data_IF_087378718267
#
_entry.id   IF_087378718267
#
_cell.length_a   1.000
_cell.length_b   1.000
_cell.length_c   1.000
_cell.angle_alpha   90.00
_cell.angle_beta   90.00
_cell.angle_gamma   90.00
#
_symmetry.space_group_name_H-M   'P 1'
#
loop_
_entity.id
_entity.type
_entity.pdbx_description
1 polymer ?
#
# COMPACT_ATOMS: atom_id res chain seq x y z
N UNK A 1 12.30 3.83 -4.78
CA UNK A 1 11.31 4.28 -3.79
C UNK A 1 11.07 2.87 -2.36
N UNK A 2 10.77 3.48 -1.14
CA UNK A 2 10.70 2.51 0.09
C UNK A 2 9.64 2.54 0.67
N UNK A 3 9.19 2.00 0.87
CA UNK A 3 7.84 1.42 1.10
C UNK A 3 7.49 2.28 2.61
N UNK A 4 7.94 2.23 3.25
CA UNK A 4 8.33 2.98 4.50
C UNK A 4 7.47 4.69 4.06
N UNK A 5 8.47 5.28 3.15
CA UNK A 5 7.70 6.60 2.81
C UNK A 5 6.53 6.42 2.70
N UNK A 6 5.41 5.65 2.02
CA UNK A 6 4.14 5.28 1.89
C UNK A 6 3.28 5.32 3.31
N UNK A 7 4.02 3.90 3.73
CA UNK A 7 3.22 3.88 5.24
C UNK A 7 3.63 5.00 6.30
N UNK A 8 4.53 5.78 6.23
CA UNK A 8 4.68 6.84 6.99
C UNK A 8 3.73 8.37 6.29
N UNK A 9 3.14 8.07 5.54
CA UNK A 9 2.52 9.02 4.84
C UNK A 9 0.86 8.79 5.23
N UNK A 10 0.67 7.27 5.29
CA UNK A 10 -0.70 7.31 5.55
C UNK A 10 -0.97 6.95 7.21
N UNK A 11 0.37 6.77 8.06
CA UNK A 11 0.25 6.84 9.74
C UNK A 11 -0.04 8.07 9.96
N UNK A 12 0.38 9.23 8.90
CA UNK A 12 0.47 10.78 9.38
C UNK A 12 -0.78 10.89 9.55
N UNK A 13 -1.85 10.72 8.32
CA UNK A 13 -3.13 10.72 8.10
C UNK A 13 -3.95 10.23 9.30
N UNK A 14 -3.52 9.17 9.30
CA UNK A 14 -4.21 8.45 10.43
C UNK A 14 -4.09 9.29 12.00
N UNK A 15 -2.92 9.65 12.29
CA UNK A 15 -2.52 10.26 13.75
C UNK A 15 -3.41 11.50 13.51
N UNK A 16 -3.70 12.28 12.66
CA UNK A 16 -4.21 13.21 12.13
C UNK A 16 -5.86 13.30 12.62
N UNK A 17 -6.30 11.89 12.07
CA UNK A 17 -7.80 11.62 12.20
C UNK A 17 -8.26 11.24 13.36
N UNK A 18 -7.30 10.35 14.20
CA UNK A 18 -7.44 10.27 15.59
C UNK A 18 -7.35 11.48 15.91
N UNK A 19 -6.52 12.17 16.46
CA UNK A 19 -6.73 13.78 16.75
C UNK A 19 -8.14 14.38 16.67
N UNK A 20 -8.34 14.42 15.51
CA UNK A 20 -9.69 14.94 15.25
C UNK A 20 -11.03 14.52 15.98
N UNK A 21 -11.04 12.93 16.15
CA UNK A 21 -11.96 12.06 16.69
C UNK A 21 -11.41 12.70 18.26
N UNK A 22 -10.77 13.12 18.95
CA UNK A 22 -10.54 13.21 20.36
C UNK A 22 -11.05 14.63 20.49
N UNK A 23 -10.39 15.31 20.27
CA UNK A 23 -11.61 16.93 19.66
C UNK A 23 -13.22 16.86 20.62
N UNK A 24 -13.00 17.71 21.60
CA UNK A 24 -14.37 17.50 22.39
C UNK A 24 -15.08 19.35 21.56
N UNK A 25 -14.93 20.14 20.69
CA UNK A 25 -15.38 21.14 20.03
C UNK A 25 -14.40 21.33 18.96
N UNK A 26 -14.92 21.72 17.72
CA UNK A 26 -14.42 21.98 16.67
C UNK A 26 -14.17 23.39 16.73
N UNK A 27 -14.72 24.61 17.30
CA UNK A 27 -14.38 25.90 17.51
C UNK A 27 -12.99 26.76 17.57
N UNK A 28 -12.26 26.15 17.36
CA UNK A 28 -10.60 26.70 17.78
C UNK A 28 -10.41 26.14 16.40
N UNK A 29 -8.95 27.05 15.53
CA UNK A 29 -8.02 27.08 14.82
C UNK A 29 -7.41 25.45 14.65
N UNK A 30 -7.13 25.02 15.52
CA UNK A 30 -6.77 24.00 15.71
C UNK A 30 -6.89 22.27 14.87
N UNK A 31 -8.26 21.90 14.39
CA UNK A 31 -8.95 21.57 13.67
C UNK A 31 -8.58 21.54 11.93
N UNK A 32 -9.04 22.88 11.95
CA UNK A 32 -8.85 23.63 10.50
C UNK A 32 -7.65 23.46 10.42
N UNK A 33 -6.25 23.62 10.83
CA UNK A 33 -5.16 23.28 10.79
C UNK A 33 -4.57 21.61 10.07
N UNK A 34 -5.12 21.23 11.26
CA UNK A 34 -5.06 19.60 11.05
C UNK A 34 -5.24 18.95 10.18
N UNK A 35 -6.57 19.37 9.57
CA UNK A 35 -7.20 18.65 7.75
C UNK A 35 -5.88 19.57 6.87
N UNK A 36 -5.64 21.07 7.35
CA UNK A 36 -4.97 21.60 6.20
C UNK A 36 -3.69 20.49 6.12
N UNK A 37 -3.16 20.11 7.38
CA UNK A 37 -1.78 19.26 7.34
C UNK A 37 -2.47 17.88 6.92
N UNK A 38 -3.33 17.59 6.51
CA UNK A 38 -4.09 16.45 6.19
C UNK A 38 -4.09 16.38 4.45
N UNK A 39 -4.82 17.73 4.16
CA UNK A 39 -4.46 17.71 2.32
C UNK A 39 -2.99 17.36 2.31
N UNK A 40 -2.53 18.12 2.85
CA UNK A 40 -0.97 18.10 2.26
C UNK A 40 -0.25 16.81 2.23
N UNK A 41 -0.55 15.83 3.29
CA UNK A 41 -0.09 14.80 3.52
C UNK A 41 -0.24 13.45 2.02
N UNK A 42 -1.71 13.63 2.46
CA UNK A 42 -2.88 13.54 0.84
C UNK A 42 -2.07 13.19 -0.65
N UNK A 43 -2.09 15.00 -0.46
CA UNK A 43 -1.39 14.90 -1.96
C UNK A 43 0.37 14.55 -2.47
N UNK A 44 1.10 14.78 -1.17
CA UNK A 44 2.38 14.09 -0.81
C UNK A 44 2.35 12.38 -1.04
N UNK A 45 1.77 11.38 -0.83
CA UNK A 45 0.93 10.31 -0.49
C UNK A 45 0.28 10.24 -2.21
N UNK A 46 -0.65 10.95 -2.66
CA UNK A 46 -0.96 10.67 -4.13
C UNK A 46 0.55 10.74 -5.03
N UNK A 47 1.16 11.65 -5.09
CA UNK A 47 2.42 11.80 -5.60
C UNK A 47 3.66 10.89 -5.94
N UNK A 48 3.99 10.23 -4.56
CA UNK A 48 4.68 9.04 -3.98
C UNK A 48 4.03 7.88 -4.69
N UNK A 49 2.83 7.27 -4.93
CA UNK A 49 2.25 6.52 -5.44
C UNK A 49 2.38 6.82 -7.39
N UNK A 50 2.14 7.73 -7.25
CA UNK A 50 2.20 8.33 -9.23
C UNK A 50 3.24 8.02 -9.70
N UNK A 51 4.48 8.23 -8.62
CA UNK A 51 5.94 8.19 -9.39
C UNK A 51 6.41 6.76 -9.21
N UNK A 52 5.49 5.68 -8.04
CA UNK A 52 5.42 4.20 -8.40
C UNK A 52 4.34 3.40 -9.22
N UNK A 53 4.03 4.18 -10.11
CA UNK A 53 3.27 3.91 -11.34
C UNK A 53 3.80 3.53 -13.00
N UNK A 54 3.71 2.75 -13.87
CA UNK A 54 2.72 1.42 -13.05
C UNK A 54 3.08 0.64 -11.87
N UNK A 55 2.25 -0.35 -11.04
CA UNK A 55 2.54 -1.01 -10.29
C UNK A 55 2.89 -2.57 -10.96
N UNK A 56 3.89 -3.18 -10.73
CA UNK A 56 4.40 -4.43 -11.58
C UNK A 56 3.42 -5.24 -11.08
N UNK A 57 2.68 -5.91 -12.10
CA UNK A 57 2.18 -6.94 -11.87
C UNK A 57 2.87 -8.24 -11.12
N UNK A 58 1.67 -8.94 -10.59
CA UNK A 58 2.00 -10.26 -9.42
C UNK A 58 3.13 -11.39 -10.26
N UNK A 59 4.06 -11.25 -10.45
CA UNK A 59 5.00 -12.50 -10.92
C UNK A 59 4.46 -13.81 -10.18
N UNK A 60 3.45 -14.34 -10.54
CA UNK A 60 2.88 -15.84 -10.29
C UNK A 60 4.31 -16.59 -10.34
N UNK A 61 5.14 -16.93 -9.75
CA UNK A 61 6.50 -17.54 -9.57
C UNK A 61 6.45 -18.50 -10.90
N UNK A 62 7.16 -18.14 -12.21
CA UNK A 62 7.58 -18.99 -13.10
C UNK A 62 8.46 -20.13 -12.84
N UNK A 63 7.66 -21.36 -13.09
CA UNK A 63 8.22 -22.39 -12.56
C UNK A 63 9.46 -22.87 -13.20
N UNK A 64 9.99 -22.25 -14.62
CA UNK A 64 11.18 -22.70 -15.10
C UNK A 64 12.17 -22.01 -14.13
N UNK A 65 12.32 -21.16 -13.26
CA UNK A 65 13.29 -20.40 -13.09
C UNK A 65 14.01 -21.17 -11.44
N UNK A 66 13.50 -22.26 -11.12
CA UNK A 66 13.88 -23.38 -10.40
C UNK A 66 14.88 -24.14 -10.81
N UNK A 67 16.14 -23.23 -11.18
CA UNK A 67 17.49 -24.02 -11.56
C UNK A 67 18.28 -24.48 -10.83
N UNK A 68 17.66 -25.99 -10.29
CA UNK A 68 19.03 -26.79 -9.72
C UNK A 68 19.25 -27.98 -10.28
N UNK A 69 20.30 -28.45 -10.38
CA UNK A 69 20.81 -28.97 -11.39
C UNK A 69 20.75 -30.84 -10.80
N UNK A 70 20.54 -31.51 -11.56
CA UNK A 70 20.75 -33.46 -11.89
C UNK A 70 20.31 -33.99 -10.65
N UNK A 71 19.26 -34.91 -11.18
CA UNK A 71 19.99 -36.13 -11.19
C UNK A 71 18.70 -37.20 -11.21
N UNK A 72 18.82 -38.13 -11.66
CA UNK A 72 17.67 -39.53 -12.05
C UNK A 72 15.97 -39.12 -13.04
N UNK A 73 16.26 -39.85 -14.04
CA UNK A 73 15.14 -40.27 -14.91
C UNK A 73 14.78 -41.40 -14.18
N UNK A 74 13.89 -41.49 -13.09
CA UNK A 74 12.72 -42.40 -13.23
C UNK A 74 11.45 -42.26 -13.49
N UNK A 75 11.29 -43.25 -14.58
CA UNK A 75 10.11 -43.92 -15.28
C UNK A 75 8.29 -43.64 -14.41
N UNK A 76 7.89 -42.97 -15.02
CA UNK A 76 6.40 -42.90 -15.28
C UNK A 76 5.72 -44.06 -14.95
N UNK A 77 5.46 -44.39 -13.89
CA UNK A 77 4.50 -45.89 -13.97
C UNK A 77 3.19 -44.90 -13.30
N UNK A 78 2.41 -45.33 -14.35
CA UNK A 78 0.90 -44.59 -14.37
C UNK A 78 0.19 -45.31 -13.10
N UNK A 79 -0.18 -44.89 -11.93
CA UNK A 79 -0.93 -45.27 -10.87
C UNK A 79 -2.07 -44.08 -11.16
N UNK A 80 -3.40 -44.96 -11.43
CA UNK A 80 -4.67 -43.57 -11.28
C UNK A 80 -5.33 -44.16 -9.62
N UNK A 81 -4.87 -42.93 -8.79
CA UNK A 81 -4.95 -42.81 -7.33
C UNK A 81 -4.86 -41.42 -6.96
N UNK A 82 -5.88 -40.75 -6.92
CA UNK A 82 -5.82 -39.56 -6.26
C UNK A 82 -4.73 -38.80 -5.51
N UNK A 83 -4.10 -37.34 -5.95
CA UNK A 83 -3.51 -36.77 -5.05
C UNK A 83 -2.95 -35.37 -5.62
N UNK A 84 -3.57 -34.52 -6.49
CA UNK A 84 -2.50 -33.44 -6.63
C UNK A 84 -2.01 -32.97 -5.39
N UNK A 85 -0.61 -33.02 -5.36
CA UNK A 85 0.30 -32.02 -4.59
C UNK A 85 0.84 -31.26 -5.36
N UNK A 86 0.11 -30.12 -5.37
CA UNK A 86 0.70 -29.01 -6.49
C UNK A 86 0.86 -27.66 -5.45
N UNK A 87 1.37 -27.79 -4.34
CA UNK A 87 1.29 -26.70 -2.87
C UNK A 87 2.70 -26.17 -2.60
N UNK A 88 3.72 -26.57 -3.62
CA UNK A 88 4.74 -26.04 -2.96
C UNK A 88 5.15 -24.88 -3.22
N UNK A 89 4.67 -23.98 -4.39
CA UNK A 89 4.96 -22.64 -5.06
C UNK A 89 4.61 -21.54 -4.65
N UNK A 90 2.99 -22.11 -4.16
CA UNK A 90 2.00 -21.40 -3.63
C UNK A 90 2.44 -20.76 -2.07
N UNK A 91 2.75 -21.92 -1.70
CA UNK A 91 2.99 -21.65 0.16
C UNK A 91 4.39 -20.96 -0.04
N UNK A 92 5.19 -21.00 -0.52
CA UNK A 92 6.69 -20.44 -0.20
C UNK A 92 5.97 -18.59 -0.70
N UNK A 93 5.15 -18.50 -1.66
CA UNK A 93 5.19 -17.31 -1.77
C UNK A 93 4.21 -16.41 -0.75
N UNK A 94 3.13 -16.91 -0.33
CA UNK A 94 2.45 -16.34 0.61
C UNK A 94 3.33 -16.58 1.80
N UNK A 95 4.74 -17.30 2.84
CA UNK A 95 5.42 -17.23 2.92
C UNK A 95 6.24 -16.11 3.26
N UNK A 96 6.41 -16.03 1.99
CA UNK A 96 7.90 -14.35 1.78
C UNK A 96 6.91 -13.48 2.26
N UNK A 97 5.19 -13.06 1.37
CA UNK A 97 4.48 -12.11 1.78
C UNK A 97 4.22 -11.61 2.87
N UNK A 98 4.16 -12.91 3.65
CA UNK A 98 3.71 -12.86 4.83
C UNK A 98 4.46 -12.22 6.16
N UNK A 99 6.45 -12.39 5.31
CA UNK A 99 7.33 -11.48 6.36
C UNK A 99 7.49 -10.32 5.65
N UNK A 100 7.36 -9.52 4.69
CA UNK A 100 7.29 -8.36 4.19
C UNK A 100 5.98 -7.89 4.84
N UNK A 101 4.75 -8.20 4.71
CA UNK A 101 3.66 -7.61 5.70
C UNK A 101 4.28 -7.32 6.85
N UNK A 102 4.83 -8.18 7.70
CA UNK A 102 5.21 -8.33 9.24
C UNK A 102 5.84 -7.24 9.26
N UNK A 103 7.12 -6.93 8.44
CA UNK A 103 8.32 -5.60 8.64
C UNK A 103 6.73 -4.40 8.40
N UNK A 104 6.17 -4.46 7.48
CA UNK A 104 5.08 -3.33 7.08
C UNK A 104 4.32 -3.21 8.16
N UNK A 105 4.04 -3.81 8.94
CA UNK A 105 3.35 -3.63 10.25
C UNK A 105 3.82 -3.17 11.36
N UNK A 106 4.84 -3.46 11.41
CA UNK A 106 5.78 -3.06 12.62
C UNK A 106 6.04 -1.25 12.47
N UNK A 107 6.84 -1.10 10.70
CA UNK A 107 6.62 0.13 10.12
C UNK A 107 5.71 0.76 10.71
N UNK A 108 5.01 1.03 9.96
CA UNK A 108 3.38 1.09 10.47
C UNK A 108 3.11 1.69 12.10
N UNK A 109 2.97 0.88 12.76
CA UNK A 109 3.29 1.09 14.40
C UNK A 109 3.93 1.98 14.50
N UNK A 110 5.30 1.73 14.48
CA UNK A 110 6.50 2.14 14.92
C UNK A 110 6.91 3.37 14.30
N UNK A 111 6.46 3.28 13.34
CA UNK A 111 7.29 4.63 12.83
C UNK A 111 8.44 3.88 11.48
N UNK A 112 8.81 2.83 11.79
CA UNK A 112 10.38 2.30 11.81
C UNK A 112 10.29 0.85 11.90
N UNK A 113 11.35 0.36 11.20
CA UNK A 113 10.99 -1.27 11.62
C UNK A 113 12.74 -2.18 11.84
N UNK A 114 13.11 -1.34 13.21
CA UNK A 114 14.36 -1.92 13.54
C UNK A 114 14.86 -3.33 13.88
N UNK A 115 15.55 -3.98 13.17
CA UNK A 115 15.58 -5.58 13.69
C UNK A 115 16.08 -6.42 14.81
N UNK A 116 16.07 -5.18 15.89
CA UNK A 116 15.66 -5.87 17.03
C UNK A 116 14.85 -6.06 17.97
N UNK A 117 13.37 -5.59 17.01
CA UNK A 117 12.27 -5.70 17.41
C UNK A 117 11.47 -7.56 16.88
N UNK A 118 12.11 -7.89 15.90
CA UNK A 118 11.72 -9.07 15.51
C UNK A 118 12.31 -10.24 16.50
N UNK A 119 11.90 -11.66 16.42
CA UNK A 119 12.24 -12.85 17.00
C UNK A 119 13.33 -13.41 16.03
N UNK A 120 13.80 -14.47 16.64
CA UNK A 120 15.32 -14.65 15.90
C UNK A 120 15.12 -15.45 14.52
N UNK A 121 13.90 -16.11 14.48
CA UNK A 121 13.41 -16.93 13.33
C UNK A 121 12.93 -15.72 12.09
N UNK A 122 12.14 -14.72 12.61
CA UNK A 122 12.17 -13.99 11.04
C UNK A 122 13.47 -13.15 11.65
N UNK A 123 14.56 -12.52 11.88
CA UNK A 123 15.93 -12.25 11.64
C UNK A 123 16.59 -12.66 10.72
N UNK A 124 16.73 -14.65 11.01
CA UNK A 124 17.16 -15.57 10.24
C UNK A 124 16.72 -14.91 8.83
N UNK A 125 15.03 -15.10 9.08
CA UNK A 125 14.21 -14.95 7.32
C UNK A 125 14.36 -13.16 6.87
N UNK A 126 14.39 -12.47 7.57
CA UNK A 126 15.24 -10.96 7.02
C UNK A 126 16.40 -11.16 5.81
N UNK A 127 17.11 -11.69 7.00
CA UNK A 127 18.71 -11.49 6.75
C UNK A 127 18.87 -12.25 5.12
N UNK A 128 18.40 -13.55 4.97
CA UNK A 128 17.80 -14.46 3.44
C UNK A 128 17.25 -13.94 2.46
N UNK A 129 16.13 -13.01 2.94
CA UNK A 129 15.37 -12.62 2.00
C UNK A 129 16.19 -11.69 0.85
N UNK A 130 16.20 -12.48 0.03
CA UNK A 130 16.41 -10.78 -1.47
C UNK A 130 15.68 -9.67 -1.59
N UNK A 131 14.12 -10.00 -0.65
CA UNK A 131 13.79 -8.60 -1.22
C UNK A 131 13.71 -8.05 -0.12
N UNK A 132 14.20 -7.99 1.02
CA UNK A 132 14.49 -6.74 2.30
C UNK A 132 15.88 -6.35 1.90
N UNK A 133 15.64 -5.25 2.52
CA UNK A 133 17.10 -4.72 3.10
C UNK A 133 17.48 -4.44 4.12
N UNK A 134 18.58 -4.83 4.69
CA UNK A 134 19.24 -4.42 6.27
C UNK A 134 20.13 -2.97 5.96
N UNK A 135 19.63 -1.89 6.69
CA UNK A 135 20.81 -0.83 6.92
C UNK A 135 20.70 -0.14 8.12
N UNK A 136 21.78 0.15 8.92
CA UNK A 136 21.92 0.61 10.14
C UNK A 136 20.98 0.13 11.33
N UNK A 137 21.02 -1.20 11.10
CA UNK A 137 19.86 -2.52 11.78
C UNK A 137 18.21 -1.55 11.75
N UNK A 138 17.88 -1.50 10.52
CA UNK A 138 16.88 -1.22 9.79
C UNK A 138 16.41 -2.30 8.83
N UNK A 139 14.89 -2.47 8.94
CA UNK A 139 14.88 -3.81 8.14
C UNK A 139 14.00 -2.75 7.22
N UNK A 140 14.58 -2.59 5.70
CA UNK A 140 13.87 -1.73 4.69
C UNK A 140 13.05 -2.36 3.93
N UNK A 141 11.57 -2.51 2.90
CA UNK A 141 11.39 -2.86 1.85
C UNK A 141 11.00 -1.81 1.22
N UNK A 142 12.57 -2.06 -0.18
CA UNK A 142 12.37 -1.44 -1.24
C UNK A 142 11.62 -1.66 -2.52
N UNK A 143 11.02 -0.86 -3.28
CA UNK A 143 10.06 -1.06 -3.78
C UNK A 143 10.98 -0.31 -5.77
N UNK A 144 10.29 -0.74 -6.39
CA UNK A 144 11.48 -1.19 -7.56
C UNK A 144 10.67 -1.72 -8.95
N UNK A 145 10.20 -1.29 -9.87
CA UNK A 145 9.14 -2.28 -11.19
C UNK A 145 10.72 -3.71 -11.62
N UNK A 146 11.73 -4.03 -11.24
CA UNK A 146 12.42 -4.84 -11.16
C UNK A 146 12.79 -5.88 -9.81
N UNK A 147 12.60 -6.94 -10.53
CA UNK A 147 12.87 -8.29 -9.18
C UNK A 147 14.24 -8.25 -8.92
N UNK A 148 14.59 -8.53 -7.66
CA UNK A 148 12.95 -9.11 -6.62
C UNK A 148 12.20 -8.24 -6.02
N UNK A 149 12.79 -7.00 -5.84
CA UNK A 149 11.91 -6.09 -5.64
C UNK A 149 10.16 -5.47 -5.89
N UNK A 150 10.42 -5.88 -6.80
CA UNK A 150 8.80 -6.19 -8.04
C UNK A 150 7.79 -6.63 -7.35
N UNK A 151 7.74 -7.76 -6.30
CA UNK A 151 7.46 -8.36 -5.62
C UNK A 151 7.10 -7.97 -4.18
N UNK A 152 7.69 -6.88 -3.82
CA UNK A 152 7.09 -6.40 -2.51
C UNK A 152 6.01 -4.82 -2.84
N UNK A 153 5.67 -4.82 -4.09
CA UNK A 153 4.68 -3.92 -4.40
C UNK A 153 3.32 -4.80 -3.75
N UNK A 154 3.09 -5.75 -4.13
CA UNK A 154 1.94 -6.49 -3.94
C UNK A 154 1.14 -6.41 -2.34
N UNK A 155 2.45 -6.80 -1.05
CA UNK A 155 1.99 -6.95 0.16
C UNK A 155 1.87 -5.10 0.53
N UNK A 156 2.59 -4.24 -0.06
CA UNK A 156 2.37 -2.95 0.58
C UNK A 156 1.11 -2.22 0.03
N UNK A 157 1.02 -2.92 -1.22
CA UNK A 157 -0.64 -1.79 -1.76
C UNK A 157 -1.72 -2.65 -1.03
N UNK A 158 -1.46 -4.18 -0.38
CA UNK A 158 -2.56 -4.76 0.25
C UNK A 158 -2.69 -4.16 1.79
N UNK A 159 -1.59 -4.01 2.55
CA UNK A 159 -1.36 -3.04 3.75
C UNK A 159 -1.56 -1.39 3.63
N UNK A 160 -1.47 -0.75 2.73
CA UNK A 160 -2.19 1.01 2.64
C UNK A 160 -3.92 1.00 2.56
N UNK A 161 -3.90 -0.23 1.17
CA UNK A 161 -5.33 0.25 1.51
C UNK A 161 -6.19 -0.70 2.75
N UNK A 162 -5.95 -1.63 3.29
CA UNK A 162 -6.57 -2.06 4.58
C UNK A 162 -6.28 -0.76 5.76
N UNK A 163 -5.20 0.11 5.68
CA UNK A 163 -5.25 1.36 6.62
C UNK A 163 -5.61 2.45 5.71
N UNK A 164 -5.84 2.83 5.02
CA UNK A 164 -6.74 3.59 3.64
C UNK A 164 -8.02 3.42 4.06
N UNK A 165 -8.86 2.14 4.11
CA UNK A 165 -9.89 1.70 4.82
C UNK A 165 -10.84 2.49 5.55
N UNK A 166 -9.43 1.89 6.81
CA UNK A 166 -9.92 2.37 8.05
C UNK A 166 -9.69 3.71 8.39
N UNK A 167 -8.82 4.79 7.76
CA UNK A 167 -8.35 5.83 8.12
C UNK A 167 -10.06 6.99 7.66
N UNK A 168 -10.16 6.03 6.26
CA UNK A 168 -11.30 6.93 5.49
C UNK A 168 -12.72 6.73 6.46
N UNK A 169 -12.71 5.72 7.46
CA UNK A 169 -14.09 5.61 7.92
C UNK A 169 -14.11 6.79 9.28
N UNK A 170 -12.66 6.38 9.92
CA UNK A 170 -12.40 7.79 10.62
C UNK A 170 -12.84 9.42 10.21
N UNK A 171 -12.36 9.72 9.24
CA UNK A 171 -12.51 11.04 8.64
C UNK A 171 -13.75 11.29 8.14
N UNK A 172 -14.82 10.08 7.68
CA UNK A 172 -16.34 10.15 7.39
C UNK A 172 -16.46 10.26 8.85
N UNK A 173 -16.36 10.00 9.84
CA UNK A 173 -17.16 9.77 11.08
C UNK A 173 -16.38 11.44 11.71
N UNK A 174 -15.53 12.15 11.42
CA UNK A 174 -15.00 13.46 11.68
C UNK A 174 -15.48 14.20 10.85
N UNK A 175 -16.28 14.10 9.47
CA UNK A 175 -16.91 14.93 8.63
C UNK A 175 -18.11 15.24 9.37
N UNK A 176 -18.77 13.80 9.26
CA UNK A 176 -20.33 13.74 10.01
C UNK A 176 -20.39 14.63 11.82
N UNK A 177 -19.77 14.72 12.22
CA UNK A 177 -19.39 15.17 13.44
C UNK A 177 -19.39 17.04 13.51
N UNK A 178 -18.95 17.23 12.43
CA UNK A 178 -18.68 18.43 12.21
C UNK A 178 -19.80 19.41 11.57
N UNK A 179 -20.23 18.16 10.58
CA UNK A 179 -22.30 18.67 10.09
C UNK A 179 -22.49 18.92 11.15
N UNK A 180 -22.94 18.00 12.60
CA UNK A 180 -23.44 18.13 13.72
C UNK A 180 -23.49 19.41 14.63
N UNK A 181 -21.88 19.59 14.69
CA UNK A 181 -21.55 20.95 15.67
C UNK A 181 -21.64 22.21 15.53
N UNK A 182 -22.48 22.38 14.02
CA UNK A 182 -22.72 23.91 13.67
C UNK A 182 -21.00 24.29 13.44
N UNK A 183 -20.67 23.74 12.90
CA UNK A 183 -19.07 24.45 12.49
C UNK A 183 -18.50 24.48 11.10
N UNK A 184 -17.66 26.29 11.64
CA UNK A 184 -17.35 26.78 10.05
C UNK A 184 -17.68 26.31 8.74
N UNK A 185 -18.10 26.66 7.99
CA UNK A 185 -19.02 26.51 6.40
C UNK A 185 -16.85 25.54 5.70
N UNK A 186 -16.23 26.89 5.98
CA UNK A 186 -14.83 26.13 5.37
C UNK A 186 -14.28 24.72 6.06
N UNK A 187 -14.15 24.87 7.60
CA UNK A 187 -14.52 23.56 8.28
C UNK A 187 -14.81 21.77 7.69
N UNK A 188 -15.64 22.37 7.18
CA UNK A 188 -16.74 21.43 7.15
C UNK A 188 -16.46 21.30 5.40
N UNK A 189 -16.58 21.91 4.31
CA UNK A 189 -15.97 21.63 3.08
C UNK A 189 -14.25 20.91 3.18
N UNK A 190 -13.58 21.59 3.95
CA UNK A 190 -12.23 21.30 3.88
C UNK A 190 -12.61 19.66 4.32
N UNK A 191 -13.17 18.98 5.39
CA UNK A 191 -13.36 17.73 5.80
C UNK A 191 -13.69 16.88 4.81
N UNK A 192 -15.04 17.30 4.01
CA UNK A 192 -15.18 16.43 2.78
C UNK A 192 -14.35 16.45 1.89
N UNK A 193 -13.43 17.48 1.39
CA UNK A 193 -12.39 17.20 0.43
C UNK A 193 -11.62 16.21 0.96
N UNK A 194 -11.19 15.95 2.25
CA UNK A 194 -10.35 14.61 2.69
C UNK A 194 -10.87 13.40 2.52
N UNK A 195 -12.31 13.46 2.87
CA UNK A 195 -13.25 12.16 2.47
C UNK A 195 -12.82 11.62 1.08
N UNK A 196 -13.11 12.81 0.17
CA UNK A 196 -13.20 12.55 -1.45
C UNK A 196 -11.57 12.49 -1.33
N UNK A 197 -10.48 12.67 -1.31
CA UNK A 197 -9.20 12.51 -1.53
C UNK A 197 -9.11 10.65 -1.21
N UNK A 198 -9.64 10.61 -0.23
CA UNK A 198 -8.99 9.12 0.23
C UNK A 198 -9.79 8.61 -0.48
N UNK A 199 -11.25 8.93 -0.60
CA UNK A 199 -11.99 7.67 -1.77
C UNK A 199 -11.54 7.39 -3.06
N UNK A 200 -11.10 8.80 -3.91
CA UNK A 200 -10.18 8.66 -4.97
C UNK A 200 -8.92 7.93 -4.98
N UNK A 201 -8.35 7.74 -3.83
CA UNK A 201 -6.44 7.65 -3.54
C UNK A 201 -6.96 5.72 -3.59
N UNK A 202 -8.48 5.62 -2.46
CA UNK A 202 -8.19 4.03 -2.70
C UNK A 202 -9.02 3.37 -3.32
N UNK A 203 -10.03 4.37 -4.38
CA UNK A 203 -10.22 4.16 -6.22
C UNK A 203 -9.78 3.68 -7.04
N UNK A 204 -8.67 4.40 -6.66
CA UNK A 204 -7.70 4.65 -8.05
C UNK A 204 -6.67 3.52 -7.57
N UNK A 205 -6.09 3.22 -6.42
CA UNK A 205 -4.98 2.24 -5.61
C UNK A 205 -5.91 0.97 -6.51
N UNK A 206 -6.92 0.49 -5.95
CA UNK A 206 -7.58 -0.89 -6.31
C UNK A 206 -7.47 -1.00 -7.74
N UNK A 207 -8.32 0.08 -8.18
CA UNK A 207 -8.46 0.02 -10.04
C UNK A 207 -7.05 -0.40 -10.75
N UNK A 208 -5.83 0.08 -10.40
CA UNK A 208 -4.39 0.14 -10.70
C UNK A 208 -4.28 -1.79 -10.73
N UNK A 209 -4.42 -2.17 -9.07
CA UNK A 209 -4.27 -3.51 -8.89
C UNK A 209 -5.22 -4.59 -9.75
N UNK A 210 -6.22 -4.21 -10.13
CA UNK A 210 -7.50 -4.81 -10.98
C UNK A 210 -7.44 -4.52 -12.49
N UNK A 211 -6.70 -3.67 -13.04
CA UNK A 211 -5.97 -3.52 -14.41
C UNK A 211 -4.76 -3.96 -14.39
N UNK A 212 -3.31 -4.16 -13.83
CA UNK A 212 -2.44 -4.83 -13.48
C UNK A 212 -2.76 -6.82 -13.35
N UNK A 213 -3.77 -6.92 -12.62
CA UNK A 213 -4.13 -8.58 -12.86
C UNK A 213 -5.11 -8.74 -14.41
N UNK A 214 -5.59 -7.88 -14.84
CA UNK A 214 -6.45 -7.75 -16.44
C UNK A 214 -5.28 -7.28 -17.24
N UNK A 215 -4.34 -6.86 -16.98
CA UNK A 215 -3.00 -6.51 -18.53
C UNK A 215 -2.30 -7.43 -18.46
N UNK A 216 -2.18 -8.71 -17.56
CA UNK A 216 -1.46 -10.10 -17.68
C UNK A 216 -2.45 -10.85 -18.63
N UNK A 217 -3.39 -10.56 -18.93
CA UNK A 217 -4.64 -11.11 -19.85
C UNK A 217 -4.94 -10.27 -21.62
N UNK A 218 -4.22 -9.31 -21.52
CA UNK A 218 -4.64 -7.81 -22.67
C UNK A 218 -3.15 -6.95 -22.68
N UNK A 219 -2.67 -7.24 -23.55
CA UNK A 219 -1.35 -6.02 -23.81
C UNK A 219 -1.82 -5.02 -24.29
N UNK A 220 -0.84 -3.94 -23.61
CA UNK A 220 -0.29 -2.65 -24.56
C UNK A 220 -1.09 -1.36 -24.85
N UNK A 221 -2.57 -1.74 -25.40
CA UNK A 221 -3.12 -0.21 -25.61
C UNK A 221 -3.95 0.73 -24.69
N UNK A 222 -3.98 0.20 -23.69
CA UNK A 222 -5.05 1.12 -22.09
C UNK A 222 -3.86 1.99 -20.90
N UNK A 223 -2.61 1.53 -20.72
CA UNK A 223 -1.47 2.48 -19.98
C UNK A 223 -1.95 3.88 -20.16
N UNK A 224 -1.61 4.32 -21.67
CA UNK A 224 -2.02 5.70 -21.77
C UNK A 224 -3.34 6.20 -20.80
N UNK A 225 -3.98 5.79 -21.37
CA UNK A 225 -5.65 5.93 -20.50
C UNK A 225 -5.35 6.67 -19.08
N UNK A 226 -4.97 5.67 -18.30
CA UNK A 226 -4.90 5.14 -16.72
C UNK A 226 -3.99 6.32 -16.68
N UNK A 227 -2.88 6.84 -17.12
CA UNK A 227 -2.22 7.76 -16.49
C UNK A 227 -2.92 9.03 -17.14
N UNK A 228 -3.90 9.41 -18.39
CA UNK A 228 -4.53 10.54 -18.33
C UNK A 228 -5.60 10.53 -17.31
N UNK A 229 -5.74 9.46 -16.86
CA UNK A 229 -7.09 9.81 -16.07
C UNK A 229 -6.72 10.07 -14.42
N UNK A 230 -5.28 9.71 -13.67
CA UNK A 230 -5.04 10.22 -12.42
C UNK A 230 -4.11 11.65 -12.90
N UNK A 231 -3.92 12.16 -14.60
CA UNK A 231 -3.11 13.44 -14.31
C UNK A 231 -4.45 14.50 -14.36
N UNK A 232 -5.93 14.00 -15.10
CA UNK A 232 -7.21 14.61 -15.12
C UNK A 232 -7.86 14.49 -13.46
N UNK A 233 -7.02 13.74 -12.69
CA UNK A 233 -7.93 13.59 -11.27
C UNK A 233 -7.22 14.84 -10.61
N UNK A 234 -6.37 14.77 -10.44
CA UNK A 234 -4.78 15.61 -9.61
C UNK A 234 -5.08 16.92 -10.13
N UNK A 235 -4.74 17.39 -11.67
CA UNK A 235 -5.43 18.55 -12.09
C UNK A 235 -6.62 19.13 -11.48
N UNK A 236 -7.40 18.44 -11.27
CA UNK A 236 -8.80 18.65 -10.90
C UNK A 236 -8.77 19.19 -9.40
N UNK A 237 -8.37 18.62 -8.85
CA UNK A 237 -8.43 18.71 -7.10
C UNK A 237 -7.16 19.69 -6.70
N UNK A 238 -5.89 19.78 -7.63
CA UNK A 238 -5.19 21.06 -7.80
C UNK A 238 -5.72 22.68 -8.01
N UNK A 239 -6.40 22.45 -8.93
CA UNK A 239 -7.17 24.04 -9.26
C UNK A 239 -8.00 24.60 -8.15
N UNK A 240 -8.87 23.69 -8.07
CA UNK A 240 -10.29 23.68 -7.24
C UNK A 240 -9.62 24.37 -5.14
N UNK A 241 -8.84 24.21 -5.20
CA UNK A 241 -7.78 24.18 -4.14
C UNK A 241 -6.59 25.89 -4.31
N UNK A 242 -7.27 26.73 -5.29
CA UNK A 242 -6.21 27.99 -5.99
C UNK A 242 -7.78 28.56 -6.30
N UNK A 243 -8.65 28.35 -6.14
CA UNK A 243 -9.56 29.49 -6.30
C UNK A 243 -10.38 30.20 -5.43
#
# INVERSE_FOLDING_TARGET
MRADSLLQGVRRVDEQGDRLLAVRTFSDTDPSRRIDETIDVLLDLAELLRAGAPFPPRTEGDPSRSGGTDTERKSLEYRPDGGFQGGGATDTHSRRDDLVRRVLETSYERGSAPIELFDSETVDRVTTDDRLETVDSWVIVPLSSIAPYADNWHPVIETLLEHLDEILEDFRRVERRVRVAESDRALRADCGTVVEMLETLVFVIRRAVADSRYVHRRTDQRQAELLSTIERATTQLGSDHNA
#
